data_IF_727218088395
#
_entry.id   IF_727218088395
#
_cell.length_a   1.000
_cell.length_b   1.000
_cell.length_c   1.000
_cell.angle_alpha   90.00
_cell.angle_beta   90.00
_cell.angle_gamma   90.00
#
_symmetry.space_group_name_H-M   'P 1'
#
loop_
_entity.id
_entity.type
_entity.pdbx_description
1 polymer ?
#
# COMPACT_ATOMS: atom_id res chain seq x y z
N UNK A 1 14.25 12.56 4.78
CA UNK A 1 13.52 12.11 3.87
C UNK A 1 12.73 10.51 4.41
N UNK A 2 13.57 9.27 5.16
CA UNK A 2 12.66 8.26 5.24
C UNK A 2 11.94 8.57 6.45
N UNK A 3 12.39 9.56 7.10
CA UNK A 3 11.10 10.19 8.32
C UNK A 3 9.76 10.35 7.93
N UNK A 4 10.27 11.55 6.74
CA UNK A 4 8.61 11.94 6.28
C UNK A 4 7.66 11.49 5.52
N UNK A 5 8.59 10.03 5.24
CA UNK A 5 7.57 8.90 4.07
C UNK A 5 6.79 7.77 5.12
N UNK A 6 6.93 8.05 6.39
CA UNK A 6 6.65 7.10 7.65
C UNK A 6 5.23 7.20 7.90
N UNK A 7 4.26 6.51 8.08
CA UNK A 7 2.62 6.41 7.49
C UNK A 7 2.73 6.61 9.59
N UNK A 8 1.42 7.62 9.74
CA UNK A 8 1.21 7.73 11.18
C UNK A 8 -0.02 7.07 11.73
N UNK A 9 -0.58 6.37 10.64
CA UNK A 9 -1.89 5.83 10.83
C UNK A 9 -1.24 4.50 11.49
N UNK A 10 -1.90 4.01 12.90
CA UNK A 10 -1.77 2.19 13.19
C UNK A 10 -3.08 1.66 11.88
N UNK A 11 -2.99 0.41 11.20
CA UNK A 11 -3.95 -0.80 10.96
C UNK A 11 -4.89 -1.32 12.27
N UNK A 12 -6.17 -1.25 12.22
CA UNK A 12 -6.93 -2.13 13.52
C UNK A 12 -7.16 -1.06 14.84
N UNK A 13 -7.21 -2.22 15.58
CA UNK A 13 -7.14 -1.94 16.80
C UNK A 13 -6.25 -2.80 18.09
N UNK A 14 -6.35 -1.95 19.02
CA UNK A 14 -5.57 -3.49 20.45
C UNK A 14 -5.77 -4.62 20.59
N UNK A 15 -6.77 -5.12 19.80
CA UNK A 15 -7.70 -6.17 20.03
C UNK A 15 -7.20 -6.91 18.60
N UNK A 16 -7.38 -6.36 17.91
CA UNK A 16 -7.31 -6.82 15.84
C UNK A 16 -6.42 -5.37 15.55
N UNK A 17 -5.09 -6.28 15.01
CA UNK A 17 -4.23 -5.42 14.40
C UNK A 17 -4.07 -5.61 13.08
N UNK A 18 -4.80 -5.62 12.37
CA UNK A 18 -5.21 -5.94 11.28
C UNK A 18 -6.62 -4.88 10.38
N UNK A 19 -6.40 -4.27 9.19
CA UNK A 19 -7.50 -3.61 8.90
C UNK A 19 -7.05 -4.25 7.25
N UNK A 20 -8.60 -4.12 6.62
CA UNK A 20 -9.04 -4.68 5.45
C UNK A 20 -9.59 -3.65 4.07
N UNK A 21 -8.95 -3.41 3.59
CA UNK A 21 -9.06 -2.32 2.49
C UNK A 21 -9.52 -2.72 1.37
N UNK A 22 -10.92 -2.25 0.89
CA UNK A 22 -11.48 -2.28 -0.63
C UNK A 22 -11.33 -1.07 -1.46
N UNK A 23 -10.47 -1.18 -2.76
CA UNK A 23 -9.78 -0.52 -3.72
C UNK A 23 -10.93 -0.67 -4.99
N UNK A 24 -11.03 0.09 -5.77
CA UNK A 24 -11.68 -0.15 -7.02
C UNK A 24 -10.96 1.69 -7.59
N UNK A 25 -10.00 1.19 -8.62
CA UNK A 25 -9.57 2.23 -9.75
C UNK A 25 -10.22 2.54 -10.93
N UNK A 26 -10.44 3.71 -11.07
CA UNK A 26 -10.58 4.00 -12.59
C UNK A 26 -9.40 3.83 -13.97
N UNK A 27 -9.16 3.61 -15.09
CA UNK A 27 -8.25 3.54 -15.89
C UNK A 27 -7.63 4.77 -15.83
N UNK A 28 -7.89 5.89 -15.54
CA UNK A 28 -6.90 6.82 -15.47
C UNK A 28 -6.31 7.23 -14.32
N UNK A 29 -6.40 6.91 -13.48
CA UNK A 29 -5.64 6.78 -11.95
C UNK A 29 -4.15 6.00 -12.65
N UNK A 30 -3.14 7.04 -12.07
CA UNK A 30 -2.00 6.54 -12.57
C UNK A 30 -1.16 5.83 -11.09
N UNK A 31 -1.57 6.37 -9.83
CA UNK A 31 -1.44 6.28 -8.26
C UNK A 31 -2.42 5.78 -7.58
N UNK A 32 -2.34 4.47 -7.26
CA UNK A 32 -3.24 3.99 -6.64
C UNK A 32 -2.86 3.92 -4.76
N UNK A 33 -1.63 3.84 -4.55
CA UNK A 33 -0.73 4.14 -3.03
C UNK A 33 0.45 4.99 -3.35
N UNK A 34 0.73 5.50 -2.33
CA UNK A 34 1.51 6.56 -2.35
C UNK A 34 2.83 5.79 -1.56
N UNK A 35 4.22 5.91 -2.10
CA UNK A 35 4.95 5.32 -1.18
C UNK A 35 5.13 5.46 0.04
N UNK A 36 4.93 4.95 0.70
CA UNK A 36 5.50 5.27 2.33
C UNK A 36 6.09 3.99 2.97
N UNK A 37 6.44 4.01 4.28
CA UNK A 37 6.91 2.78 5.36
C UNK A 37 5.75 2.91 6.64
N UNK A 38 5.85 1.61 7.11
CA UNK A 38 5.45 1.04 8.39
C UNK A 38 6.05 0.00 8.93
N UNK A 39 6.18 -0.03 10.22
CA UNK A 39 6.89 -1.40 10.65
C UNK A 39 5.37 -2.77 10.28
N UNK A 40 4.28 -2.39 10.40
CA UNK A 40 3.55 -3.44 9.63
C UNK A 40 3.61 -4.00 8.90
N UNK A 41 3.02 -5.32 8.69
CA UNK A 41 2.94 -5.89 7.57
C UNK A 41 1.70 -5.39 6.58
N UNK A 42 2.24 -5.12 5.18
CA UNK A 42 0.92 -5.00 4.43
C UNK A 42 0.79 -6.38 3.02
N UNK A 43 -0.65 -6.96 2.64
CA UNK A 43 -0.39 -7.86 1.80
C UNK A 43 -1.45 -6.65 0.79
N UNK A 44 -1.09 -6.87 -0.33
CA UNK A 44 -1.86 -6.34 -1.85
C UNK A 44 -2.20 -7.21 -2.36
N UNK A 45 -3.58 -7.32 -2.66
CA UNK A 45 -3.94 -8.61 -3.43
C UNK A 45 -4.44 -8.06 -5.17
N UNK A 46 -4.33 -8.24 -6.14
CA UNK A 46 -4.60 -7.52 -7.33
C UNK A 46 -5.23 -8.30 -7.89
N UNK A 47 -6.97 -8.20 -7.67
CA UNK A 47 -8.12 -8.95 -8.23
C UNK A 47 -8.45 -8.64 -9.39
N UNK A 48 -8.51 -7.55 -10.12
CA UNK A 48 -8.57 -7.45 -11.68
C UNK A 48 -7.18 -6.47 -11.98
N UNK A 49 -7.00 -6.95 -12.99
CA UNK A 49 -5.93 -6.24 -13.84
C UNK A 49 -4.36 -6.11 -13.88
N UNK A 50 -3.67 -5.89 -13.70
CA UNK A 50 -2.10 -5.76 -13.38
C UNK A 50 -1.89 -4.53 -12.96
N UNK A 51 -0.81 -4.52 -11.71
CA UNK A 51 -0.38 -3.26 -10.77
C UNK A 51 1.24 -3.19 -11.42
N UNK A 52 1.59 -1.75 -10.87
CA UNK A 52 3.36 -2.09 -10.91
C UNK A 52 3.67 -1.55 -9.68
N UNK A 53 4.53 -2.07 -8.94
CA UNK A 53 4.88 -1.62 -7.34
C UNK A 53 6.18 -1.55 -7.44
N UNK A 54 6.70 0.09 -6.67
CA UNK A 54 7.71 0.09 -6.38
C UNK A 54 8.41 -0.19 -4.86
N UNK A 55 9.18 -1.03 -4.96
CA UNK A 55 10.07 -1.43 -3.62
C UNK A 55 11.35 -0.81 -3.65
N UNK A 56 11.52 0.06 -2.37
CA UNK A 56 12.87 0.67 -2.50
C UNK A 56 12.93 1.80 -3.70
N UNK A 57 14.51 1.26 -4.60
CA UNK A 57 14.23 1.33 -5.74
C UNK A 57 14.19 0.78 -7.20
N UNK A 58 13.33 -0.15 -6.50
CA UNK A 58 13.08 -1.34 -7.42
C UNK A 58 11.55 -1.09 -7.81
N UNK A 59 11.38 -1.33 -9.01
CA UNK A 59 10.18 -2.04 -10.01
C UNK A 59 9.32 -3.49 -10.27
N UNK A 60 8.09 -3.47 -9.81
CA UNK A 60 8.27 -5.15 -9.78
C UNK A 60 6.44 -4.99 -10.83
N UNK A 61 6.41 -5.46 -11.58
CA UNK A 61 4.96 -5.67 -12.29
C UNK A 61 4.51 -6.95 -11.51
N UNK A 62 2.97 -6.79 -11.03
CA UNK A 62 1.99 -8.14 -10.83
C UNK A 62 1.03 -7.93 -11.19
#
# INVERSE_FOLDING_TARGET
MRADLKEQTQHGDLLFHMRVYQTRTHKNDRIVLFSHWHEELELLVITKGRARVQLDSSYHDV
#
